data_IF_942389023357
#
_entry.id   IF_942389023357
#
_cell.length_a   1.000
_cell.length_b   1.000
_cell.length_c   1.000
_cell.angle_alpha   90.00
_cell.angle_beta   90.00
_cell.angle_gamma   90.00
#
_symmetry.space_group_name_H-M   'P 1'
#
loop_
_entity.id
_entity.type
_entity.pdbx_description
1 polymer ?
#
# COMPACT_ATOMS: atom_id res chain seq x y z
N UNK A 1 -7.55 -1.55 21.40
CA UNK A 1 -6.45 -0.93 21.28
C UNK A 1 -5.73 -1.23 21.66
N UNK A 2 -4.39 -1.81 21.60
CA UNK A 2 -3.36 -2.48 22.62
C UNK A 2 -2.01 -1.29 22.20
N UNK A 3 -1.76 -1.02 23.75
CA UNK A 3 -0.39 0.01 23.59
C UNK A 3 0.38 -0.84 23.02
N UNK A 4 1.06 -0.28 21.98
CA UNK A 4 2.92 -0.20 21.72
C UNK A 4 3.05 0.29 22.30
N UNK A 5 4.35 -0.21 23.41
CA UNK A 5 4.77 0.50 24.40
C UNK A 5 6.09 1.54 23.67
N UNK A 6 6.10 2.43 24.42
CA UNK A 6 7.25 3.35 23.44
C UNK A 6 8.17 2.99 23.25
N UNK A 7 9.09 1.58 23.78
CA UNK A 7 9.93 0.98 23.70
C UNK A 7 10.11 0.13 21.85
N UNK A 8 8.73 -0.10 22.24
CA UNK A 8 8.60 -1.06 20.25
C UNK A 8 8.41 0.14 19.16
N UNK A 9 7.20 1.55 20.03
CA UNK A 9 7.80 2.49 18.54
C UNK A 9 9.52 2.48 18.24
N UNK A 10 10.31 2.93 19.32
CA UNK A 10 11.76 3.25 18.66
C UNK A 10 12.42 1.88 18.10
N UNK A 11 11.93 0.86 18.13
CA UNK A 11 12.23 -0.23 17.31
C UNK A 11 11.99 -0.17 15.56
N UNK A 12 10.78 0.41 15.78
CA UNK A 12 10.06 0.57 14.07
C UNK A 12 10.78 1.78 13.68
N UNK A 13 11.79 2.74 14.19
CA UNK A 13 11.63 3.75 13.53
C UNK A 13 12.57 4.11 11.94
N UNK A 14 13.62 2.70 11.91
CA UNK A 14 13.44 2.59 10.75
C UNK A 14 13.52 1.14 9.51
N UNK A 15 12.37 1.26 10.17
CA UNK A 15 11.42 -0.02 9.21
C UNK A 15 10.09 0.83 8.35
N UNK A 16 10.26 0.38 7.47
CA UNK A 16 9.41 1.28 6.06
C UNK A 16 7.94 -0.08 6.35
N UNK A 17 6.99 1.18 7.10
CA UNK A 17 5.49 0.41 7.31
C UNK A 17 4.98 0.09 6.38
N UNK A 18 5.24 0.67 5.21
CA UNK A 18 4.55 0.48 3.56
C UNK A 18 5.10 -1.17 3.12
N UNK A 19 6.48 -1.60 3.50
CA UNK A 19 6.49 -2.73 3.08
C UNK A 19 7.99 -2.74 4.37
N UNK A 20 7.75 -4.07 4.58
CA UNK A 20 8.55 -4.22 6.38
C UNK A 20 10.17 -4.67 5.72
N UNK A 21 10.39 -5.10 4.93
CA UNK A 21 11.05 -5.51 4.08
C UNK A 21 12.39 -4.55 2.90
N UNK A 22 11.69 -3.49 2.79
CA UNK A 22 12.01 -2.76 1.93
C UNK A 22 12.72 -1.20 2.62
N UNK A 23 13.86 -0.97 2.08
CA UNK A 23 15.21 0.18 2.55
C UNK A 23 14.28 1.32 3.16
N UNK A 24 14.49 1.31 4.35
CA UNK A 24 14.03 2.79 5.08
C UNK A 24 14.94 4.19 4.44
N UNK A 25 14.02 4.95 3.90
CA UNK A 25 14.48 6.03 3.28
C UNK A 25 13.47 7.26 3.99
N UNK A 26 14.46 8.21 3.90
CA UNK A 26 13.89 9.58 4.76
C UNK A 26 13.31 10.24 3.95
N UNK A 27 12.08 10.59 4.07
CA UNK A 27 11.05 11.17 3.70
C UNK A 27 11.44 12.80 3.24
N UNK A 28 11.55 13.17 2.50
CA UNK A 28 11.88 14.85 1.62
C UNK A 28 10.83 15.75 2.87
N UNK A 29 10.07 15.60 3.17
CA UNK A 29 8.98 16.00 4.53
C UNK A 29 8.95 15.90 6.13
N UNK A 30 10.10 14.97 6.26
CA UNK A 30 10.22 14.22 7.58
C UNK A 30 11.49 15.29 8.02
N UNK A 31 11.68 16.10 9.61
CA UNK A 31 12.22 16.67 9.77
C UNK A 31 13.63 16.00 10.36
N UNK A 32 14.64 15.76 9.72
CA UNK A 32 15.48 15.07 10.51
C UNK A 32 15.41 14.83 11.63
N UNK A 33 14.85 13.84 12.73
CA UNK A 33 14.85 13.62 14.18
C UNK A 33 16.69 13.10 14.28
N UNK A 34 17.23 13.81 15.01
CA UNK A 34 18.76 14.31 14.86
C UNK A 34 18.94 12.80 14.90
N UNK A 35 19.42 12.42 13.99
CA UNK A 35 20.58 10.73 13.94
C UNK A 35 21.40 11.26 14.95
N UNK A 36 21.69 10.85 16.24
CA UNK A 36 23.49 10.85 17.28
C UNK A 36 24.08 9.75 16.52
N UNK A 37 24.36 10.43 15.13
CA UNK A 37 26.03 9.99 14.21
C UNK A 37 26.48 10.72 13.67
N UNK A 38 27.17 11.54 14.09
CA UNK A 38 28.07 12.71 13.32
C UNK A 38 28.28 12.04 12.07
N UNK A 39 28.17 12.59 11.38
CA UNK A 39 28.37 12.48 9.52
C UNK A 39 29.64 13.48 9.83
N UNK A 40 31.22 13.15 9.11
CA UNK A 40 32.43 13.62 9.16
C UNK A 40 31.92 15.02 8.26
N UNK A 41 32.16 16.12 8.74
CA UNK A 41 31.56 17.44 7.64
C UNK A 41 32.58 17.04 6.16
N UNK A 42 31.15 17.45 5.27
CA UNK A 42 31.85 17.31 3.65
C UNK A 42 31.34 18.79 3.73
N UNK A 43 31.88 19.83 3.36
CA UNK A 43 31.91 20.93 3.09
C UNK A 43 31.27 21.23 1.51
N UNK A 44 30.12 21.38 1.40
CA UNK A 44 29.22 21.52 0.84
C UNK A 44 27.59 22.59 0.78
N UNK A 45 27.81 23.83 1.20
CA UNK A 45 26.90 24.69 1.43
C UNK A 45 26.28 24.62 0.59
N UNK A 46 25.42 25.46 -0.06
CA UNK A 46 24.38 26.09 -0.74
C UNK A 46 24.13 25.38 -2.09
N UNK A 47 23.21 24.76 -2.43
CA UNK A 47 22.54 24.52 -3.53
C UNK A 47 21.17 24.26 -2.33
N UNK A 48 20.16 25.29 -3.40
CA UNK A 48 18.65 25.28 -2.94
C UNK A 48 18.15 24.15 -4.25
N UNK A 49 18.57 23.20 -4.49
CA UNK A 49 18.27 21.90 -5.15
C UNK A 49 17.24 21.50 -4.58
N UNK A 50 16.04 20.89 -4.66
CA UNK A 50 14.95 19.96 -3.80
C UNK A 50 16.02 18.45 -4.19
N UNK A 51 16.47 18.19 -3.46
CA UNK A 51 17.27 16.89 -3.28
C UNK A 51 16.51 15.92 -4.07
N UNK A 52 17.00 15.54 -5.06
CA UNK A 52 16.60 14.16 -5.70
C UNK A 52 16.58 12.84 -5.06
N UNK A 53 15.45 12.14 -4.86
CA UNK A 53 16.10 11.62 -3.87
C UNK A 53 16.69 10.23 -4.32
N UNK A 54 17.33 9.58 -3.84
CA UNK A 54 17.80 8.57 -3.71
C UNK A 54 17.36 7.15 -4.56
N UNK A 55 18.16 7.19 -5.99
CA UNK A 55 17.13 6.06 -6.44
C UNK A 55 17.34 5.07 -6.14
N UNK A 56 17.68 4.31 -5.08
CA UNK A 56 17.36 3.05 -4.59
C UNK A 56 16.52 3.04 -3.58
N UNK A 57 15.59 4.43 -3.44
CA UNK A 57 14.36 4.87 -2.30
C UNK A 57 13.15 4.50 -3.31
N UNK A 58 12.15 4.03 -2.57
CA UNK A 58 10.88 3.82 -3.16
C UNK A 58 10.06 5.23 -3.45
N UNK A 59 10.80 6.27 -2.81
CA UNK A 59 10.09 7.63 -2.97
C UNK A 59 10.71 8.21 -4.28
N UNK A 60 11.78 7.52 -4.92
CA UNK A 60 12.30 8.10 -6.50
C UNK A 60 10.84 7.99 -7.26
N UNK A 61 10.74 7.04 -7.16
CA UNK A 61 9.30 6.40 -8.42
C UNK A 61 8.17 7.51 -8.25
N UNK A 62 7.99 7.53 -7.14
CA UNK A 62 6.91 9.35 -6.20
C UNK A 62 7.44 10.76 -7.12
N UNK A 63 8.37 10.73 -7.00
CA UNK A 63 9.27 12.34 -7.46
C UNK A 63 9.29 11.75 -8.69
N UNK A 64 10.05 10.94 -9.91
CA UNK A 64 9.68 11.00 -11.29
C UNK A 64 7.98 11.21 -11.65
N UNK A 65 7.38 10.23 -10.80
CA UNK A 65 5.63 10.96 -11.23
C UNK A 65 5.20 11.86 -11.25
N UNK A 66 5.88 12.73 -10.38
CA UNK A 66 5.29 14.39 -10.00
C UNK A 66 6.03 15.25 -10.78
N UNK A 67 7.23 14.89 -11.76
CA UNK A 67 7.87 15.88 -12.14
C UNK A 67 7.56 15.19 -14.13
N UNK A 68 7.10 13.90 -14.17
CA UNK A 68 5.90 14.09 -15.85
C UNK A 68 4.70 14.34 -15.20
N UNK A 69 4.18 14.08 -14.20
CA UNK A 69 2.63 14.87 -14.18
C UNK A 69 2.38 16.78 -14.39
N UNK A 70 3.96 16.94 -13.68
CA UNK A 70 4.02 18.34 -14.09
C UNK A 70 4.66 19.15 -15.24
N UNK A 71 5.10 18.28 -16.33
CA UNK A 71 5.34 18.93 -17.59
C UNK A 71 4.14 19.19 -18.49
N UNK A 72 4.75 20.51 -18.98
CA UNK A 72 3.30 20.84 -19.86
C UNK A 72 2.96 20.30 -20.68
N UNK A 73 4.13 19.58 -21.53
CA UNK A 73 3.25 18.81 -22.87
C UNK A 73 2.63 17.88 -22.27
N UNK A 74 3.26 17.15 -21.04
CA UNK A 74 2.13 16.09 -20.58
C UNK A 74 0.84 16.12 -20.23
N UNK A 75 0.64 17.24 -19.18
CA UNK A 75 -0.35 18.59 -19.17
C UNK A 75 -1.25 18.49 -20.11
N UNK A 76 -1.02 19.17 -21.06
CA UNK A 76 -1.66 19.72 -22.32
C UNK A 76 -1.76 18.37 -23.25
N UNK A 77 -1.36 17.15 -22.83
CA UNK A 77 -1.64 15.58 -23.62
C UNK A 77 -2.72 15.19 -22.83
N UNK A 78 -2.57 15.23 -21.33
CA UNK A 78 -3.98 14.91 -20.96
C UNK A 78 -5.13 15.56 -20.91
N UNK A 79 -4.86 17.15 -21.44
CA UNK A 79 -5.96 18.25 -21.19
C UNK A 79 -6.72 18.66 -20.64
N UNK A 80 -5.32 18.73 -19.82
CA UNK A 80 -5.50 19.33 -18.27
C UNK A 80 -5.46 21.06 -18.81
N UNK A 81 -6.36 21.92 -18.34
CA UNK A 81 -7.08 23.37 -18.98
C UNK A 81 -5.78 24.26 -18.03
N UNK A 82 -4.96 24.71 -18.78
CA UNK A 82 -4.34 25.98 -17.81
C UNK A 82 -4.82 26.59 -17.03
N UNK A 83 -4.32 27.18 -16.14
CA UNK A 83 -4.64 27.85 -14.88
C UNK A 83 -5.97 27.07 -14.00
N UNK A 84 -6.07 26.07 -13.93
CA UNK A 84 -7.58 25.04 -13.38
C UNK A 84 -6.30 24.97 -12.16
N UNK A 85 -5.09 24.31 -11.86
CA UNK A 85 -4.26 23.27 -11.02
C UNK A 85 -2.83 24.09 -11.04
N UNK A 86 -2.56 24.36 -9.94
CA UNK A 86 -1.02 25.27 -10.32
C UNK A 86 -0.29 23.61 -10.14
N UNK A 87 0.15 22.85 -9.13
CA UNK A 87 0.97 22.00 -9.42
C UNK A 87 0.07 20.87 -9.17
N UNK A 88 0.33 19.82 -9.96
CA UNK A 88 -0.03 18.29 -9.45
C UNK A 88 0.57 17.82 -8.20
N UNK A 89 -0.19 16.94 -7.26
CA UNK A 89 0.98 16.02 -6.30
C UNK A 89 0.03 14.89 -6.36
N UNK A 90 1.21 13.93 -5.78
CA UNK A 90 0.40 12.69 -5.66
C UNK A 90 -0.79 12.58 -4.59
N UNK A 91 -0.44 12.96 -3.38
CA UNK A 91 -1.88 12.68 -2.02
C UNK A 91 -1.75 14.62 -1.67
N UNK A 92 -3.05 14.83 -1.92
CA UNK A 92 -3.96 16.12 -1.24
C UNK A 92 -4.28 15.59 -0.07
N UNK A 93 -4.14 15.91 0.79
CA UNK A 93 -4.65 16.59 2.46
C UNK A 93 -5.42 17.43 2.44
N UNK A 94 -6.85 17.22 2.97
CA UNK A 94 -7.96 17.78 2.75
C UNK A 94 -8.60 17.87 4.44
N UNK A 95 -9.19 18.92 4.80
CA UNK A 95 -9.95 18.92 6.16
C UNK A 95 -10.87 17.33 5.99
N UNK A 96 -11.09 16.36 5.45
CA UNK A 96 -11.85 15.33 5.79
C UNK A 96 -12.28 14.90 6.88
N UNK A 97 -13.78 14.71 7.22
CA UNK A 97 -13.93 14.49 8.29
C UNK A 97 -14.29 12.93 8.62
N UNK A 98 -13.70 11.67 9.18
CA UNK A 98 -14.11 10.82 9.47
C UNK A 98 -14.76 10.65 10.26
N UNK A 99 -16.28 10.16 9.75
CA UNK A 99 -17.28 9.74 10.79
C UNK A 99 -17.89 8.36 10.52
N UNK A 100 -17.13 8.25 9.32
CA UNK A 100 -17.60 6.06 8.71
C UNK A 100 -16.75 5.52 10.11
N UNK A 101 -17.05 4.60 11.02
CA UNK A 101 -16.05 4.07 11.35
C UNK A 101 -16.08 2.81 11.17
N UNK A 102 -16.66 2.14 10.39
CA UNK A 102 -16.41 0.67 10.12
C UNK A 102 -17.07 0.43 8.61
N UNK A 103 -16.54 -0.35 7.87
CA UNK A 103 -16.88 -0.26 6.38
C UNK A 103 -18.00 -1.71 6.61
N UNK A 104 -17.84 -2.59 8.06
CA UNK A 104 -18.44 -4.23 7.79
C UNK A 104 -19.99 -4.04 7.49
N UNK A 105 -20.69 -3.40 8.16
CA UNK A 105 -22.25 -3.38 7.52
C UNK A 105 -22.32 -2.89 5.97
N UNK A 106 -21.49 -2.00 5.29
CA UNK A 106 -21.34 -2.18 3.86
C UNK A 106 -21.06 -3.09 3.22
N UNK A 107 -20.08 -4.20 3.39
CA UNK A 107 -19.84 -5.12 2.62
C UNK A 107 -20.65 -6.51 3.16
N UNK A 108 -21.63 -6.44 4.43
CA UNK A 108 -23.05 -7.62 4.84
C UNK A 108 -24.13 -6.96 3.67
N UNK A 109 -24.14 -5.82 3.13
CA UNK A 109 -25.51 -5.24 3.00
C UNK A 109 -25.02 -5.87 1.31
N UNK A 110 -23.68 -5.66 0.99
CA UNK A 110 -23.44 -6.28 -0.83
C UNK A 110 -23.59 -7.86 -0.68
N UNK A 111 -23.44 -8.42 -0.03
CA UNK A 111 -22.73 -9.84 0.43
C UNK A 111 -24.16 -10.21 0.33
N UNK A 112 -25.31 -9.74 0.91
CA UNK A 112 -26.57 -10.13 1.13
C UNK A 112 -27.24 -10.06 -0.73
N UNK A 113 -27.16 -9.09 -1.31
CA UNK A 113 -27.38 -9.05 -2.87
C UNK A 113 -26.39 -9.83 -3.88
N UNK A 114 -25.76 -10.66 -3.13
CA UNK A 114 -25.02 -11.45 -3.97
C UNK A 114 -23.49 -10.99 -4.99
N UNK A 115 -23.36 -9.84 -4.80
CA UNK A 115 -21.89 -9.35 -5.12
C UNK A 115 -20.56 -10.25 -5.23
N UNK A 116 -20.01 -11.04 -5.39
CA UNK A 116 -18.51 -11.21 -5.56
C UNK A 116 -18.11 -10.59 -4.98
N UNK A 117 -17.18 -10.79 -3.92
CA UNK A 117 -15.82 -10.17 -3.59
C UNK A 117 -14.16 -10.20 -3.44
N UNK A 118 -13.26 -9.62 -3.81
CA UNK A 118 -11.85 -9.82 -3.83
C UNK A 118 -11.57 -9.44 -2.31
N UNK A 119 -11.01 -9.65 -1.73
CA UNK A 119 -10.25 -9.04 -0.19
C UNK A 119 -8.89 -9.33 -0.20
N UNK A 120 -8.01 -8.62 -0.34
CA UNK A 120 -6.29 -9.03 -0.01
C UNK A 120 -5.60 -8.01 0.23
N UNK A 121 -4.23 -8.61 0.49
CA UNK A 121 -3.38 -7.90 1.30
C UNK A 121 -2.17 -8.53 0.98
N UNK A 122 -0.86 -7.70 1.07
CA UNK A 122 0.26 -7.67 1.21
C UNK A 122 0.77 -8.07 2.54
N UNK A 123 1.73 -9.39 2.57
CA UNK A 123 2.18 -9.94 3.84
C UNK A 123 2.85 -9.13 4.38
N UNK A 124 3.39 -8.36 3.42
CA UNK A 124 4.62 -7.52 4.12
C UNK A 124 4.11 -5.92 4.72
N UNK A 125 2.94 -5.35 4.53
CA UNK A 125 2.27 -4.73 4.80
C UNK A 125 2.04 -4.41 6.66
N UNK A 126 3.00 -3.28 7.24
CA UNK A 126 2.29 -2.92 8.58
C UNK A 126 1.95 -1.79 8.58
N UNK A 127 1.04 -0.67 7.89
CA UNK A 127 0.18 0.04 8.43
C UNK A 127 -1.20 -0.73 8.30
N UNK A 128 -1.50 -1.70 7.24
CA UNK A 128 -3.02 -2.39 7.44
C UNK A 128 -2.61 -3.79 7.40
N UNK A 129 -1.75 -4.44 8.33
CA UNK A 129 -1.50 -6.11 8.15
C UNK A 129 -2.84 -6.79 7.56
N UNK A 130 -2.28 -8.10 7.01
CA UNK A 130 -3.29 -8.90 6.47
C UNK A 130 -3.96 -9.47 7.91
N UNK A 131 -3.31 -9.89 9.28
CA UNK A 131 -3.84 -9.78 10.24
C UNK A 131 -4.96 -9.04 10.35
N UNK A 132 -5.03 -8.00 10.57
CA UNK A 132 -6.41 -7.14 10.56
C UNK A 132 -7.31 -7.23 9.71
N UNK A 133 -7.04 -7.09 8.59
CA UNK A 133 -7.97 -7.76 7.55
C UNK A 133 -8.77 -9.09 7.86
N UNK A 134 -8.18 -9.93 8.24
CA UNK A 134 -8.74 -11.28 8.48
C UNK A 134 -9.45 -11.35 9.86
N UNK A 135 -9.07 -10.54 10.83
CA UNK A 135 -9.86 -10.18 11.52
C UNK A 135 -11.21 -9.12 11.86
N UNK A 136 -11.22 -8.54 10.55
CA UNK A 136 -12.44 -7.80 9.77
C UNK A 136 -13.42 -8.92 9.21
N UNK A 137 -12.58 -9.62 8.41
CA UNK A 137 -13.13 -10.39 7.53
C UNK A 137 -14.13 -11.57 8.54
N UNK A 138 -13.10 -12.35 9.66
CA UNK A 138 -14.11 -12.50 10.89
C UNK A 138 -15.11 -12.18 11.61
N UNK A 139 -15.62 -10.84 11.67
CA UNK A 139 -16.57 -10.41 12.24
C UNK A 139 -17.94 -10.06 10.91
N UNK A 140 -17.98 -10.40 9.72
CA UNK A 140 -19.11 -10.77 9.21
C UNK A 140 -19.46 -12.22 9.23
N UNK A 141 -19.00 -12.98 9.97
CA UNK A 141 -19.47 -14.63 10.15
C UNK A 141 -19.73 -15.21 9.22
N UNK A 142 -19.02 -15.02 7.76
CA UNK A 142 -19.36 -16.22 7.11
C UNK A 142 -18.69 -17.31 7.07
N UNK A 143 -19.10 -18.69 7.38
CA UNK A 143 -18.78 -20.17 7.37
C UNK A 143 -17.59 -20.12 5.89
N UNK A 144 -16.36 -20.49 5.87
CA UNK A 144 -15.38 -21.10 5.49
C UNK A 144 -15.68 -22.27 4.11
N UNK A 145 -15.34 -22.27 3.35
CA UNK A 145 -15.56 -22.68 1.58
C UNK A 145 -14.79 -23.81 1.01
N UNK A 146 -13.53 -22.94 1.40
CA UNK A 146 -12.26 -23.43 0.81
C UNK A 146 -11.36 -22.88 2.06
N UNK A 147 -10.70 -23.95 2.96
CA UNK A 147 -9.80 -23.23 3.78
C UNK A 147 -8.31 -22.69 3.67
N UNK A 148 -7.44 -21.96 4.38
CA UNK A 148 -6.22 -21.60 4.16
C UNK A 148 -5.24 -22.71 3.59
N UNK A 149 -4.78 -22.38 2.29
CA UNK A 149 -4.02 -23.12 0.96
C UNK A 149 -3.07 -21.96 0.90
N UNK A 150 -1.99 -22.16 0.25
CA UNK A 150 -1.43 -21.68 -0.62
C UNK A 150 -1.71 -21.49 -2.19
N UNK A 151 -1.68 -20.41 -3.02
CA UNK A 151 -2.01 -20.35 -4.22
C UNK A 151 -0.49 -20.00 -4.74
N UNK A 152 -0.25 -20.42 -6.39
CA UNK A 152 0.74 -20.92 -7.29
C UNK A 152 1.28 -19.74 -8.29
N UNK A 153 1.81 -19.14 -8.65
CA UNK A 153 2.42 -19.21 -9.80
C UNK A 153 3.99 -19.08 -9.92
N UNK A 154 3.56 -19.71 -11.54
CA UNK A 154 5.34 -20.20 -12.11
C UNK A 154 5.66 -21.06 -10.98
N UNK A 155 5.26 -21.73 -10.16
CA UNK A 155 5.48 -23.04 -9.03
C UNK A 155 6.50 -22.63 -8.36
N UNK A 156 6.20 -21.37 -8.17
CA UNK A 156 6.47 -20.60 -6.17
C UNK A 156 4.89 -20.48 -5.47
N UNK A 157 4.87 -19.88 -4.29
CA UNK A 157 4.05 -19.77 -3.43
C UNK A 157 4.01 -18.15 -3.70
N UNK A 158 2.60 -17.69 -4.54
CA UNK A 158 2.48 -16.44 -4.57
C UNK A 158 1.73 -16.12 -3.52
N UNK A 159 1.32 -16.85 -2.31
CA UNK A 159 0.66 -15.80 -1.58
C UNK A 159 -0.40 -17.36 -0.77
N UNK A 160 -1.62 -17.06 0.09
CA UNK A 160 -2.18 -17.73 0.53
C UNK A 160 -3.88 -17.35 0.08
N UNK A 161 -4.69 -18.49 0.03
CA UNK A 161 -6.24 -17.30 0.01
C UNK A 161 -7.71 -18.65 0.55
N UNK A 162 -8.36 -18.31 0.68
CA UNK A 162 -9.30 -18.78 1.34
C UNK A 162 -10.70 -18.39 1.26
N UNK A 163 -11.88 -18.87 0.89
CA UNK A 163 -13.20 -18.86 0.45
C UNK A 163 -14.15 -18.47 1.37
N UNK A 164 -15.27 -17.94 1.08
CA UNK A 164 -16.41 -17.93 2.47
C UNK A 164 -17.65 -18.26 1.31
N UNK A 165 -18.78 -18.31 2.11
CA UNK A 165 -20.11 -18.86 1.96
C UNK A 165 -20.57 -17.84 1.22
N UNK A 166 -20.41 -16.58 1.05
CA UNK A 166 -20.87 -15.26 0.69
C UNK A 166 -20.36 -14.98 -0.65
N UNK A 167 -19.76 -16.13 -1.43
CA UNK A 167 -18.78 -15.46 -2.87
C UNK A 167 -17.62 -14.51 -2.65
N UNK A 168 -17.31 -14.50 -1.00
CA UNK A 168 -15.77 -13.53 -0.65
C UNK A 168 -14.11 -14.50 -0.92
N UNK A 169 -13.67 -14.38 -1.72
CA UNK A 169 -12.17 -14.31 -1.61
C UNK A 169 -11.26 -13.81 -1.16
N UNK A 170 -10.66 -14.46 -0.31
CA UNK A 170 -9.37 -13.59 0.98
C UNK A 170 -7.91 -14.33 -0.10
N UNK A 171 -7.26 -13.16 0.26
CA UNK A 171 -6.01 -13.51 -0.51
C UNK A 171 -4.89 -12.64 0.16
N UNK A 172 -3.46 -13.24 0.23
CA UNK A 172 -2.61 -12.87 0.93
C UNK A 172 -1.60 -13.04 -0.52
N UNK A 173 -0.67 -11.64 -0.97
CA UNK A 173 0.15 -11.22 -1.66
C UNK A 173 1.67 -11.48 -0.61
N UNK A 174 2.36 -12.94 -1.38
CA UNK A 174 3.86 -12.80 -0.63
C UNK A 174 4.84 -12.17 -1.55
N UNK A 175 5.27 -11.76 0.17
CA UNK A 175 6.47 -10.30 0.25
C UNK A 175 5.89 -8.95 -0.63
N UNK A 176 4.77 -8.85 -0.56
CA UNK A 176 4.25 -7.36 -1.18
C UNK A 176 4.03 -6.82 -0.12
N UNK A 177 4.09 -5.37 -0.39
CA UNK A 177 3.88 -4.43 0.50
C UNK A 177 2.31 -3.90 0.65
N UNK A 178 2.09 -2.38 1.13
CA UNK A 178 0.62 -1.57 1.17
C UNK A 178 0.23 -1.82 -0.28
N UNK A 179 1.00 -1.34 -0.94
CA UNK A 179 0.81 -1.26 -2.87
C UNK A 179 1.03 -2.30 -3.06
N UNK A 180 0.35 -3.68 -3.03
CA UNK A 180 0.93 -5.01 -3.38
C UNK A 180 1.29 -5.14 -4.96
N UNK A 181 0.45 -4.25 -5.92
CA UNK A 181 0.94 -4.12 -7.39
C UNK A 181 1.93 -3.66 -7.70
N UNK A 182 2.80 -2.71 -6.59
CA UNK A 182 3.80 -1.86 -6.77
C UNK A 182 5.02 -3.05 -7.14
N UNK A 183 5.06 -3.45 -5.46
CA UNK A 183 6.16 -4.67 -5.00
C UNK A 183 6.02 -6.10 -5.94
N UNK A 184 4.63 -6.73 -6.60
CA UNK A 184 4.45 -7.95 -6.83
C UNK A 184 3.45 -8.05 -7.79
N UNK A 185 3.86 -7.28 -9.13
CA UNK A 185 3.01 -6.78 -10.39
C UNK A 185 2.43 -8.27 -11.02
N UNK A 186 3.56 -9.28 -10.98
CA UNK A 186 2.94 -10.54 -12.07
C UNK A 186 2.11 -11.48 -10.84
N UNK A 187 2.00 -11.27 -9.55
CA UNK A 187 1.26 -11.83 -8.68
C UNK A 187 0.45 -11.40 -8.77
N UNK A 188 -0.12 -9.64 -8.44
CA UNK A 188 -0.97 -9.02 -8.39
C UNK A 188 -2.20 -8.70 -9.46
N UNK A 189 -1.15 -8.93 -11.02
CA UNK A 189 -1.92 -9.29 -11.81
C UNK A 189 -2.82 -10.28 -12.36
N UNK A 190 -1.93 -11.51 -11.90
CA UNK A 190 -2.59 -13.41 -11.60
C UNK A 190 -3.51 -13.40 -10.77
N UNK A 191 -3.92 -12.56 -10.04
CA UNK A 191 -4.87 -12.63 -8.83
C UNK A 191 -5.92 -12.07 -9.25
N UNK A 192 -5.89 -11.06 -10.13
CA UNK A 192 -6.66 -10.30 -10.58
C UNK A 192 -7.47 -10.46 -11.93
N UNK A 193 -6.39 -11.16 -13.06
CA UNK A 193 -7.55 -11.63 -14.01
C UNK A 193 -8.06 -13.07 -13.53
N UNK A 194 -7.51 -13.61 -12.49
CA UNK A 194 -7.86 -15.05 -12.14
C UNK A 194 -9.84 -14.61 -11.86
N UNK A 195 -9.26 -14.00 -10.56
CA UNK A 195 -10.74 -13.54 -9.85
C UNK A 195 -11.78 -13.50 -10.79
N UNK A 196 -11.61 -12.18 -12.01
CA UNK A 196 -12.43 -11.91 -13.07
C UNK A 196 -12.95 -12.47 -13.84
N UNK A 197 -11.87 -13.98 -13.93
CA UNK A 197 -12.50 -14.90 -14.81
C UNK A 197 -13.14 -15.88 -14.00
N UNK A 198 -12.97 -16.06 -12.84
CA UNK A 198 -13.93 -16.84 -12.13
C UNK A 198 -13.23 -18.12 -11.97
N UNK A 199 -11.72 -17.88 -11.81
CA UNK A 199 -10.50 -19.21 -12.05
C UNK A 199 -10.26 -19.09 -10.60
N UNK A 200 -9.96 -20.26 -10.04
CA UNK A 200 -9.19 -20.04 -8.62
C UNK A 200 -7.98 -19.94 -8.73
N UNK A 201 -7.59 -19.23 -7.63
CA UNK A 201 -6.71 -18.88 -6.94
C UNK A 201 -5.62 -19.87 -6.71
#
# INVERSE_FOLDING_TARGET
MGLISDELYWLLEDVELYNILEIYCVHLHDPVKGTRWSPKRSLSEKIKAYPVPDIRCPIYDYFLCTEWMNNPAVRSALHIREGTIEKWKVCYSDNYVHDIRSSVPFHANLSVKGYPSLIYSGDHDAVIPFSSTQRWIRSLNYSIVDDWRPWYLNDQVAGYTRTYSNQMTFATIRGAGHTSQETKPDEGFAMFARWISNKPL
#
